data_IF_759419390325
#
_entry.id   IF_759419390325
#
_cell.length_a   1.000
_cell.length_b   1.000
_cell.length_c   1.000
_cell.angle_alpha   90.00
_cell.angle_beta   90.00
_cell.angle_gamma   90.00
#
_symmetry.space_group_name_H-M   'P 1'
#
loop_
_entity.id
_entity.type
_entity.pdbx_description
1 polymer ?
#
# COMPACT_ATOMS: atom_id res chain seq x y z
N UNK A 1 -29.50 -33.13 -16.19
CA UNK A 1 -30.04 -32.74 -15.11
C UNK A 1 -28.65 -31.42 -14.49
N UNK A 2 -29.17 -30.63 -14.49
CA UNK A 2 -28.52 -29.32 -13.78
C UNK A 2 -27.68 -29.08 -12.93
N UNK A 3 -26.65 -29.37 -14.14
CA UNK A 3 -24.71 -28.51 -13.77
C UNK A 3 -25.11 -27.36 -13.98
N UNK A 4 -25.93 -26.00 -13.30
CA UNK A 4 -25.61 -24.53 -13.39
C UNK A 4 -25.43 -24.37 -12.02
N UNK A 5 -23.58 -24.49 -12.30
CA UNK A 5 -22.75 -24.11 -11.13
C UNK A 5 -22.81 -22.28 -11.14
N UNK A 6 -23.49 -22.64 -9.67
CA UNK A 6 -23.06 -21.14 -8.81
C UNK A 6 -21.86 -20.41 -9.54
N UNK A 7 -22.41 -19.33 -10.64
CA UNK A 7 -21.33 -18.45 -11.06
C UNK A 7 -21.46 -17.73 -9.49
N UNK A 8 -19.90 -17.73 -9.02
CA UNK A 8 -19.31 -16.97 -8.00
C UNK A 8 -19.63 -15.45 -8.66
N UNK A 9 -19.90 -14.25 -7.95
CA UNK A 9 -20.26 -13.09 -8.11
C UNK A 9 -18.66 -12.89 -8.76
N UNK A 10 -18.53 -12.23 -9.94
CA UNK A 10 -17.38 -11.58 -10.05
C UNK A 10 -17.06 -10.12 -8.88
N UNK A 11 -16.10 -10.44 -8.35
CA UNK A 11 -15.58 -8.98 -7.84
C UNK A 11 -15.17 -7.79 -8.95
N UNK A 12 -16.05 -7.19 -8.31
CA UNK A 12 -15.63 -5.78 -9.28
C UNK A 12 -14.04 -5.70 -9.48
N UNK A 13 -13.12 -5.49 -10.11
CA UNK A 13 -11.77 -5.15 -9.61
C UNK A 13 -11.36 -3.71 -8.69
N UNK A 14 -10.88 -3.41 -8.15
CA UNK A 14 -10.26 -2.15 -7.80
C UNK A 14 -9.38 -1.49 -8.93
N UNK A 15 -9.68 -0.68 -8.77
CA UNK A 15 -9.08 0.35 -9.75
C UNK A 15 -8.19 1.43 -9.26
N UNK A 16 -6.84 1.43 -9.10
CA UNK A 16 -5.95 2.23 -8.99
C UNK A 16 -5.19 3.55 -10.02
N UNK A 17 -4.70 4.15 -9.34
CA UNK A 17 -3.54 5.33 -10.17
C UNK A 17 -2.65 5.48 -9.59
N UNK A 18 -1.51 5.49 -10.17
CA UNK A 18 -0.21 6.14 -9.49
C UNK A 18 0.38 7.79 -9.08
N UNK A 19 0.60 8.38 -8.56
CA UNK A 19 0.91 9.58 -8.60
C UNK A 19 2.48 9.25 -7.59
N UNK A 20 3.60 10.26 -7.89
CA UNK A 20 4.64 10.92 -7.37
C UNK A 20 4.86 11.94 -7.71
N UNK A 21 4.82 12.02 -6.08
CA UNK A 21 4.13 13.61 -5.03
C UNK A 21 5.68 14.30 -5.23
N UNK A 22 6.75 14.02 -5.66
CA UNK A 22 7.44 15.01 -6.05
C UNK A 22 7.72 15.51 -7.30
N UNK A 23 6.87 15.36 -8.10
CA UNK A 23 6.90 15.97 -9.65
C UNK A 23 5.63 16.72 -9.43
N UNK A 24 4.77 16.80 -8.68
CA UNK A 24 3.37 17.62 -8.47
C UNK A 24 3.35 18.20 -7.38
N UNK A 25 2.62 20.10 -7.56
CA UNK A 25 2.09 20.10 -6.62
C UNK A 25 1.07 19.65 -5.54
N UNK A 26 0.97 19.78 -4.52
CA UNK A 26 -0.39 19.61 -3.28
C UNK A 26 -1.99 20.24 -4.30
N UNK A 27 -1.62 20.87 -4.78
CA UNK A 27 -2.89 21.31 -5.78
C UNK A 27 -3.15 20.59 -6.93
N UNK A 28 -2.63 20.38 -7.52
CA UNK A 28 -2.36 19.32 -8.88
C UNK A 28 -2.58 18.09 -8.48
N UNK A 29 -2.09 17.71 -7.58
CA UNK A 29 -2.47 16.33 -6.18
C UNK A 29 -3.83 16.49 -6.36
N UNK A 30 -4.78 17.16 -5.55
CA UNK A 30 -5.89 17.67 -4.90
C UNK A 30 -7.03 17.67 -6.69
N UNK A 31 -6.55 18.36 -7.74
CA UNK A 31 -6.60 18.33 -9.39
C UNK A 31 -7.28 17.07 -9.68
N UNK A 32 -6.08 16.09 -10.08
CA UNK A 32 -6.08 14.56 -10.35
C UNK A 32 -7.04 13.84 -9.47
N UNK A 33 -6.48 13.75 -7.83
CA UNK A 33 -7.77 12.86 -7.60
C UNK A 33 -9.09 13.26 -7.91
N UNK A 34 -9.68 14.51 -7.30
CA UNK A 34 -11.21 14.64 -7.75
C UNK A 34 -11.75 14.09 -9.11
N UNK A 35 -10.74 14.19 -10.10
CA UNK A 35 -10.79 13.59 -11.80
C UNK A 35 -10.85 12.07 -11.38
N UNK A 36 -10.17 11.33 -11.00
CA UNK A 36 -9.50 10.02 -10.76
C UNK A 36 -11.19 9.63 -10.15
N UNK A 37 -11.37 10.21 -8.70
CA UNK A 37 -12.43 9.76 -7.86
C UNK A 37 -13.87 9.73 -9.08
N UNK A 38 -14.01 10.61 -10.00
CA UNK A 38 -15.23 10.89 -10.88
C UNK A 38 -15.48 9.56 -11.97
N UNK A 39 -13.76 8.86 -11.87
CA UNK A 39 -14.26 7.84 -12.86
C UNK A 39 -13.99 6.45 -11.82
N UNK A 40 -14.24 6.37 -10.71
CA UNK A 40 -14.13 5.19 -9.77
C UNK A 40 -13.13 4.52 -9.57
N UNK A 41 -11.90 5.44 -10.04
CA UNK A 41 -10.57 5.15 -9.11
C UNK A 41 -10.67 4.98 -7.71
N UNK A 42 -10.44 4.30 -6.61
CA UNK A 42 -10.41 3.71 -4.83
C UNK A 42 -9.08 3.43 -4.49
N UNK A 43 -7.99 3.89 -5.21
CA UNK A 43 -6.91 3.35 -4.92
C UNK A 43 -5.76 4.38 -5.20
N UNK A 44 -4.64 4.65 -4.53
CA UNK A 44 -3.33 5.44 -5.13
C UNK A 44 -1.95 5.18 -4.62
N UNK A 45 -1.48 4.39 -5.53
CA UNK A 45 -0.03 3.80 -5.28
C UNK A 45 1.06 5.63 -5.45
N UNK A 46 1.99 5.34 -4.33
CA UNK A 46 2.79 6.66 -4.03
C UNK A 46 4.22 5.63 -4.18
N UNK A 47 5.25 6.17 -4.30
CA UNK A 47 6.68 6.03 -3.69
C UNK A 47 7.03 6.79 -2.69
N UNK A 48 6.93 6.46 -1.11
CA UNK A 48 7.01 6.70 0.04
C UNK A 48 8.71 7.46 0.09
N UNK A 49 9.88 6.54 -0.68
CA UNK A 49 11.25 7.00 -0.25
C UNK A 49 11.67 7.89 -0.94
N UNK A 50 10.96 8.22 -2.29
CA UNK A 50 10.92 9.10 -3.42
C UNK A 50 11.24 10.57 -2.71
N UNK A 51 10.12 10.73 -1.63
CA UNK A 51 10.40 12.57 -1.07
C UNK A 51 11.39 12.70 -0.44
N UNK A 52 12.40 13.69 -0.42
CA UNK A 52 13.25 14.17 0.04
C UNK A 52 12.75 14.89 1.67
N UNK A 53 13.81 14.98 2.25
CA UNK A 53 13.42 15.55 3.55
C UNK A 53 13.91 14.90 4.87
N UNK A 54 13.52 15.56 6.16
CA UNK A 54 13.22 15.18 7.50
C UNK A 54 12.51 13.67 7.79
N UNK A 55 12.60 13.12 8.49
CA UNK A 55 11.61 12.37 9.29
C UNK A 55 10.06 13.37 9.08
N UNK A 56 10.53 14.35 9.46
CA UNK A 56 8.97 15.15 10.07
C UNK A 56 8.41 15.55 8.96
N UNK A 57 9.55 16.23 8.01
CA UNK A 57 9.07 16.86 6.55
C UNK A 57 8.29 15.66 5.98
N UNK A 58 8.96 14.34 6.06
CA UNK A 58 8.23 13.29 5.27
C UNK A 58 7.09 13.20 5.42
N UNK A 59 7.08 12.83 7.07
CA UNK A 59 5.46 12.46 8.21
C UNK A 59 4.54 14.07 7.31
N UNK A 60 4.38 14.69 7.83
CA UNK A 60 3.49 15.83 7.45
C UNK A 60 3.18 16.03 5.87
N UNK A 61 3.95 15.73 4.75
CA UNK A 61 3.77 15.38 3.81
C UNK A 61 2.98 14.57 3.48
N UNK A 62 3.09 13.24 4.22
CA UNK A 62 2.20 12.17 3.50
C UNK A 62 0.69 12.49 4.74
N UNK A 63 0.92 12.86 5.81
CA UNK A 63 -0.18 13.12 6.74
C UNK A 63 -1.06 13.80 5.75
N UNK A 64 -0.46 15.21 5.05
CA UNK A 64 -1.55 15.66 4.22
C UNK A 64 -2.20 15.06 2.74
N UNK A 65 -1.12 14.37 2.45
CA UNK A 65 -1.37 13.37 1.19
C UNK A 65 -2.56 12.47 1.37
N UNK A 66 -2.69 11.72 2.74
CA UNK A 66 -3.63 10.92 3.27
C UNK A 66 -4.75 11.40 3.08
N UNK A 67 -5.06 12.70 4.22
CA UNK A 67 -6.19 13.15 4.58
C UNK A 67 -6.69 13.73 3.48
N UNK A 68 -6.08 14.06 2.50
CA UNK A 68 -6.51 14.92 0.45
C UNK A 68 -6.58 13.53 0.15
N UNK A 69 -6.25 12.57 0.01
CA UNK A 69 -6.80 11.20 -0.47
C UNK A 69 -8.08 10.48 0.03
N UNK A 70 -8.08 10.45 1.43
CA UNK A 70 -9.23 9.76 2.39
C UNK A 70 -10.55 10.87 2.17
N UNK A 71 -10.37 12.16 1.87
CA UNK A 71 -11.13 12.74 1.53
C UNK A 71 -11.93 13.20 0.30
N UNK A 72 -11.29 12.30 -0.71
CA UNK A 72 -11.49 11.79 -2.17
C UNK A 72 -11.70 10.41 -2.25
N UNK A 73 -12.14 9.73 -1.15
CA UNK A 73 -12.28 8.28 -1.13
C UNK A 73 -11.23 7.15 -1.56
N UNK A 74 -10.30 7.88 -1.60
CA UNK A 74 -9.34 6.42 -1.92
C UNK A 74 -8.37 6.23 -0.81
N UNK A 75 -8.07 4.53 -0.82
CA UNK A 75 -6.52 4.34 0.00
C UNK A 75 -5.39 4.33 -0.67
N UNK A 76 -4.92 4.50 0.69
CA UNK A 76 -3.00 4.80 -0.11
C UNK A 76 -2.42 4.01 0.04
N UNK A 77 -1.74 3.62 -1.12
CA UNK A 77 -0.96 2.47 -1.09
C UNK A 77 0.86 2.45 -1.71
N UNK A 78 1.63 2.84 0.09
CA UNK A 78 2.70 3.80 -0.14
C UNK A 78 3.81 2.51 -0.46
N UNK A 79 4.78 2.64 -1.26
CA UNK A 79 5.96 1.94 -1.94
C UNK A 79 7.03 1.84 -0.23
N UNK A 80 7.68 1.15 0.30
CA UNK A 80 8.37 1.24 1.00
C UNK A 80 9.48 0.25 1.09
N UNK A 81 10.76 0.77 1.27
CA UNK A 81 12.22 -0.23 1.41
C UNK A 81 12.28 -0.38 2.74
N UNK A 82 13.34 -0.77 2.89
CA UNK A 82 14.50 -0.74 4.04
C UNK A 82 15.14 0.20 4.94
N UNK A 83 14.96 1.12 4.01
CA UNK A 83 16.23 2.13 4.37
C UNK A 83 15.13 3.39 4.60
N UNK A 84 14.19 3.14 3.89
CA UNK A 84 12.81 4.31 4.43
C UNK A 84 12.15 3.64 5.41
N UNK A 85 11.63 2.98 6.26
CA UNK A 85 11.06 2.09 7.23
C UNK A 85 12.11 2.40 8.56
N UNK A 86 13.43 2.13 8.50
CA UNK A 86 14.99 3.08 9.35
C UNK A 86 14.88 4.53 9.23
N UNK A 87 14.65 5.19 8.53
CA UNK A 87 13.89 6.81 8.39
C UNK A 87 13.17 6.94 9.17
N UNK A 88 12.16 6.55 9.09
CA UNK A 88 11.17 7.17 9.93
C UNK A 88 10.78 6.22 11.58
N UNK A 89 12.25 5.18 11.44
CA UNK A 89 11.80 4.94 13.16
C UNK A 89 11.18 3.44 12.58
N UNK A 90 10.65 2.78 12.00
CA UNK A 90 9.86 1.78 11.55
C UNK A 90 10.50 0.78 12.26
N UNK A 91 9.78 -0.72 12.67
CA UNK A 91 10.38 -1.88 12.30
C UNK A 91 9.00 -2.82 12.21
N UNK A 92 9.49 -3.97 11.93
CA UNK A 92 8.30 -4.88 11.58
C UNK A 92 7.54 -5.75 12.60
N UNK A 93 8.03 -4.63 14.12
CA UNK A 93 7.08 -5.25 14.96
C UNK A 93 5.94 -3.80 15.53
N UNK A 94 6.57 -3.07 14.65
CA UNK A 94 6.03 -1.55 15.07
C UNK A 94 5.80 -0.52 13.88
N UNK A 95 4.85 -0.32 13.03
CA UNK A 95 4.73 0.45 12.37
C UNK A 95 3.11 1.60 12.35
N UNK A 96 3.74 2.02 14.07
CA UNK A 96 2.33 2.64 14.28
C UNK A 96 2.23 4.24 13.09
N UNK A 97 3.84 4.73 13.24
CA UNK A 97 4.03 5.98 12.14
C UNK A 97 3.32 6.05 11.04
N UNK A 98 3.37 4.89 10.35
CA UNK A 98 2.44 4.71 8.72
C UNK A 98 1.06 4.67 9.31
N UNK A 99 0.55 3.95 10.45
CA UNK A 99 -1.15 4.70 10.38
C UNK A 99 -1.47 5.69 11.12
N UNK A 100 -0.45 6.69 11.45
CA UNK A 100 -0.56 7.95 11.90
C UNK A 100 -0.35 8.95 10.91
N UNK A 101 0.55 8.53 10.09
CA UNK A 101 0.06 9.16 9.02
C UNK A 101 -0.73 8.86 7.36
N UNK A 102 -1.53 7.73 7.86
CA UNK A 102 -2.77 7.34 7.47
C UNK A 102 -2.64 6.35 5.99
N UNK A 103 -1.51 6.06 6.05
CA UNK A 103 -1.24 4.86 5.02
C UNK A 103 -1.97 3.44 5.54
N UNK A 104 -2.91 3.07 4.10
CA UNK A 104 -3.86 2.14 4.54
C UNK A 104 -2.92 0.64 3.81
N UNK A 105 -1.99 0.93 3.05
CA UNK A 105 -1.68 -0.65 2.39
C UNK A 105 0.01 -0.21 2.40
N UNK A 106 1.05 -0.52 2.87
CA UNK A 106 2.34 -0.83 2.32
C UNK A 106 2.77 -1.40 1.54
N UNK A 107 3.06 -1.28 0.53
CA UNK A 107 4.00 -2.25 -0.43
C UNK A 107 5.49 -2.12 -0.20
N UNK A 108 6.01 -3.18 -0.61
CA UNK A 108 7.30 -4.24 -0.41
C UNK A 108 7.87 -4.94 -1.26
N UNK A 109 9.06 -4.39 -1.63
CA UNK A 109 9.49 -6.18 -2.59
C UNK A 109 10.14 -6.87 -1.56
N UNK A 110 9.64 -8.15 -1.79
CA UNK A 110 9.95 -9.60 -1.17
C UNK A 110 11.39 -10.29 -1.77
N UNK A 111 11.74 -10.33 -2.03
CA UNK A 111 13.34 -11.13 -2.88
C UNK A 111 13.37 -12.39 -2.15
N UNK A 112 13.23 -12.56 -0.72
CA UNK A 112 13.13 -13.71 0.07
C UNK A 112 12.16 -13.38 1.18
N UNK A 113 11.37 -14.59 1.98
CA UNK A 113 10.22 -14.33 2.61
C UNK A 113 10.66 -14.86 3.79
N UNK A 114 10.81 -14.40 4.97
CA UNK A 114 11.30 -14.68 6.42
C UNK A 114 9.96 -14.30 7.60
N UNK A 115 10.15 -14.98 8.89
CA UNK A 115 9.49 -14.49 9.55
C UNK A 115 9.29 -13.39 10.24
N UNK A 116 9.83 -12.13 9.74
CA UNK A 116 9.70 -10.09 10.12
C UNK A 116 8.66 -9.78 9.04
N UNK A 117 8.63 -10.57 8.05
CA UNK A 117 7.24 -10.89 6.81
C UNK A 117 5.94 -11.06 7.70
N UNK A 118 6.08 -12.36 8.09
CA UNK A 118 5.13 -12.83 8.51
C UNK A 118 4.51 -11.66 9.92
N UNK A 119 5.06 -11.38 10.48
CA UNK A 119 5.16 -10.23 11.51
C UNK A 119 4.58 -8.76 10.96
N UNK A 120 4.77 -8.44 9.77
CA UNK A 120 4.44 -7.91 9.55
C UNK A 120 3.08 -7.85 8.76
N UNK A 121 3.12 -8.82 8.37
CA UNK A 121 1.60 -9.23 7.60
C UNK A 121 0.67 -9.44 8.23
N UNK A 122 0.69 -9.48 10.08
CA UNK A 122 -0.21 -9.94 10.89
C UNK A 122 -0.19 -8.41 11.85
N UNK A 123 0.09 -7.35 11.45
CA UNK A 123 0.52 -6.39 12.28
C UNK A 123 -0.91 -5.57 12.84
N UNK A 124 -0.99 -5.21 14.01
CA UNK A 124 -2.07 -4.83 14.87
C UNK A 124 -2.64 -3.65 13.78
N UNK A 125 -2.02 -3.06 13.31
CA UNK A 125 -2.40 -1.40 13.08
C UNK A 125 -3.76 -1.24 11.76
N UNK A 126 -3.88 -2.18 11.50
CA UNK A 126 -4.86 -2.73 10.48
C UNK A 126 -4.18 -2.09 9.12
N UNK A 127 -3.03 -2.05 8.76
CA UNK A 127 -2.48 -2.14 7.53
C UNK A 127 -2.30 -3.35 6.61
N UNK A 128 -2.58 -3.15 5.63
CA UNK A 128 -2.43 -3.81 4.30
C UNK A 128 -1.20 -3.68 4.21
N UNK A 129 -0.34 -5.31 4.29
CA UNK A 129 0.95 -5.49 3.17
C UNK A 129 0.80 -6.28 2.02
N UNK A 130 1.10 -5.14 1.23
CA UNK A 130 0.98 -5.83 0.02
C UNK A 130 2.88 -6.36 -0.27
N UNK A 131 2.47 -7.53 -0.98
CA UNK A 131 4.05 -8.20 -1.43
C UNK A 131 4.19 -7.88 -2.89
N UNK A 132 5.10 -7.59 -3.30
CA UNK A 132 6.14 -7.47 -4.50
C UNK A 132 7.27 -8.50 -4.92
N UNK A 133 6.45 -9.18 -5.49
CA UNK A 133 7.69 -10.58 -5.77
C UNK A 133 7.92 -11.26 -7.59
N UNK A 134 9.03 -10.85 -8.00
CA UNK A 134 9.23 -11.69 -9.48
C UNK A 134 9.78 -13.26 -8.72
N UNK A 135 10.08 -13.63 -7.59
CA UNK A 135 10.34 -14.81 -7.29
C UNK A 135 9.40 -15.86 -6.39
N UNK A 136 8.98 -17.00 -7.80
CA UNK A 136 8.09 -17.97 -6.97
C UNK A 136 8.27 -18.64 -6.20
N UNK A 137 9.25 -18.56 -5.80
CA UNK A 137 10.09 -19.10 -4.44
C UNK A 137 9.58 -18.41 -3.13
N UNK A 138 9.92 -17.47 -3.44
CA UNK A 138 9.59 -16.51 -2.05
C UNK A 138 7.68 -16.38 -1.92
N UNK A 139 6.98 -16.26 -3.00
CA UNK A 139 5.49 -16.06 -2.93
C UNK A 139 5.06 -17.67 -2.80
N UNK A 140 5.72 -18.60 -2.93
CA UNK A 140 5.39 -19.91 -2.25
C UNK A 140 5.80 -20.11 -0.82
N UNK A 141 7.00 -19.47 -0.10
CA UNK A 141 7.26 -19.62 0.79
C UNK A 141 6.44 -19.01 1.83
N UNK A 142 5.78 -17.58 1.32
CA UNK A 142 5.20 -16.67 1.56
C UNK A 142 3.63 -17.56 1.76
N UNK A 143 2.66 -17.90 0.86
CA UNK A 143 1.58 -18.87 1.07
C UNK A 143 1.76 -19.61 2.10
N UNK A 144 3.12 -20.60 2.23
CA UNK A 144 2.89 -21.24 3.01
C UNK A 144 2.82 -21.06 4.35
N UNK A 145 3.64 -19.99 5.40
CA UNK A 145 3.61 -19.30 6.24
C UNK A 145 2.61 -18.21 6.46
N UNK A 146 1.63 -18.30 5.98
CA UNK A 146 0.23 -17.75 6.19
C UNK A 146 0.01 -16.52 5.38
N UNK A 147 0.36 -16.16 4.33
CA UNK A 147 0.16 -15.06 3.69
C UNK A 147 -0.84 -15.72 2.46
N UNK A 148 -1.82 -14.24 2.71
CA UNK A 148 -3.22 -14.31 1.73
C UNK A 148 -2.45 -14.26 0.32
N UNK A 149 -3.23 -14.59 -0.88
CA UNK A 149 -2.81 -14.29 -1.54
C UNK A 149 -3.51 -13.04 -2.00
N UNK A 150 -4.28 -12.38 -1.63
CA UNK A 150 -4.59 -11.10 -1.88
C UNK A 150 -3.80 -10.01 -1.14
N UNK A 151 -2.43 -10.49 -0.39
CA UNK A 151 -1.32 -9.97 -0.16
C UNK A 151 -0.32 -9.65 -1.28
N UNK A 152 -0.55 -10.36 -2.22
CA UNK A 152 0.91 -9.87 -3.55
C UNK A 152 -0.03 -9.02 -4.45
N UNK A 153 0.69 -8.08 -4.87
CA UNK A 153 0.29 -6.80 -6.04
C UNK A 153 1.18 -8.05 -7.32
N UNK A 154 0.59 -7.62 -8.09
CA UNK A 154 1.13 -8.42 -9.81
C UNK A 154 1.41 -6.63 -10.31
#
# INVERSE_FOLDING_TARGET
MGLLGETKPVKKPILGVSLYPEQESMEEIENYLTMASRYGFTKIFTSMFSVPGTKEEVFDYFKNFCDLAHKHGMKVSGDCNTAFFKKMGASESDISIFKEMGIDIIRMDLPYFDQRDVTLINNPYNITIELSSCMIQAVRMALENGANPTNFST
#
